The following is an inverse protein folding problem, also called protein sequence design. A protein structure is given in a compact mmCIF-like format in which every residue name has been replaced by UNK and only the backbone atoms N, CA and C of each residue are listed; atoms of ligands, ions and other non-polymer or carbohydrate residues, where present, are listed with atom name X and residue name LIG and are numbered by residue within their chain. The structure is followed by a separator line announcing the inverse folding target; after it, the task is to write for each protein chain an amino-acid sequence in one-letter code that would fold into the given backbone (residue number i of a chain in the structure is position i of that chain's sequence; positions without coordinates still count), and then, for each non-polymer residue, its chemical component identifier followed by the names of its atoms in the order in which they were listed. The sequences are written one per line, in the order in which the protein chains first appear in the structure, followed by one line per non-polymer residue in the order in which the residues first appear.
data_IF_465897961618
#
_entry.id   IF_465897961618
#
_cell.length_a   1.000
_cell.length_b   1.000
_cell.length_c   1.000
_cell.angle_alpha   90.00
_cell.angle_beta   90.00
_cell.angle_gamma   90.00
#
_symmetry.space_group_name_H-M   'P 1'
#
loop_
_entity.id
_entity.type
_entity.pdbx_description
1 polymer ?
#
# COMPACT_ATOMS: atom_id res chain seq x y z
N UNK A 1 10.62 -6.36 9.44
CA UNK A 1 9.37 -5.64 9.71
C UNK A 1 8.36 -6.09 9.44
N UNK A 2 7.37 -6.02 9.99
CA UNK A 2 5.72 -6.40 9.20
C UNK A 2 5.64 -5.54 7.92
N UNK A 3 5.11 -6.03 6.71
CA UNK A 3 4.55 -5.17 5.66
C UNK A 3 3.51 -4.31 6.05
N UNK A 4 3.59 -3.35 5.59
CA UNK A 4 2.75 -1.90 5.88
C UNK A 4 1.41 -2.34 5.41
N UNK A 5 1.02 -3.12 3.94
CA UNK A 5 -0.62 -3.37 3.80
C UNK A 5 -0.82 -4.85 4.71
N UNK A 6 -0.30 -5.69 5.13
CA UNK A 6 -0.17 -6.52 6.30
C UNK A 6 -0.89 -5.77 7.49
N UNK A 7 0.12 -5.06 7.96
CA UNK A 7 -0.82 -4.35 9.30
C UNK A 7 -1.58 -3.02 9.11
N UNK A 8 -1.60 -3.00 8.11
CA UNK A 8 -3.10 -1.91 7.79
C UNK A 8 -4.58 -2.86 7.55
N UNK A 9 -4.44 -3.78 7.45
CA UNK A 9 -5.32 -4.79 7.38
C UNK A 9 -6.13 -5.12 8.64
N UNK A 10 -4.83 -5.69 9.20
CA UNK A 10 -4.59 -5.91 11.27
C UNK A 10 -5.59 -4.96 11.57
N UNK A 11 -5.08 -3.73 11.49
CA UNK A 11 -5.72 -2.44 11.94
C UNK A 11 -7.08 -2.29 12.05
N UNK A 12 -7.33 -2.62 10.81
CA UNK A 12 -8.94 -2.47 10.12
C UNK A 12 -9.83 -3.52 10.84
N UNK A 13 -9.07 -4.89 10.40
CA UNK A 13 -9.33 -6.17 11.24
C UNK A 13 -9.78 -6.09 13.18
N UNK A 14 -9.55 -4.85 13.59
CA UNK A 14 -9.37 -4.58 15.13
C UNK A 14 -10.91 -3.77 15.03
N UNK A 15 -11.30 -3.47 14.09
CA UNK A 15 -12.89 -2.59 14.43
C UNK A 15 -13.41 -3.33 13.32
N UNK A 16 -13.54 -3.69 12.49
CA UNK A 16 -14.13 -4.52 11.58
C UNK A 16 -13.79 -5.96 10.76
N UNK A 17 -14.78 -7.01 11.35
CA UNK A 17 -14.42 -8.68 11.45
C UNK A 17 -14.33 -9.05 9.96
N UNK A 18 -14.92 -8.02 8.48
CA UNK A 18 -14.55 -7.98 7.15
C UNK A 18 -12.76 -7.87 7.05
N UNK A 19 -11.87 -7.56 8.23
CA UNK A 19 -10.64 -7.72 7.57
C UNK A 19 -10.10 -8.77 8.14
N UNK A 20 -10.48 -9.74 8.78
CA UNK A 20 -9.56 -10.59 9.60
C UNK A 20 -9.19 -11.77 8.71
N UNK A 21 -9.77 -11.87 7.72
CA UNK A 21 -9.28 -12.82 6.39
C UNK A 21 -8.88 -12.30 5.18
N UNK A 22 -7.98 -12.89 4.85
CA UNK A 22 -7.52 -12.10 3.41
C UNK A 22 -8.59 -12.43 2.27
N UNK A 23 -9.78 -13.27 2.50
CA UNK A 23 -10.74 -13.88 1.58
C UNK A 23 -12.22 -12.57 1.87
N UNK A 24 -12.54 -12.23 2.55
CA UNK A 24 -13.69 -11.38 3.36
C UNK A 24 -12.86 -9.78 2.59
N UNK A 25 -11.19 -9.74 3.36
CA UNK A 25 -10.86 -8.34 2.91
C UNK A 25 -10.50 -7.94 1.54
N UNK A 26 -10.11 -8.95 0.68
CA UNK A 26 -10.23 -9.25 -0.41
C UNK A 26 -11.41 -8.84 -1.52
N UNK A 27 -12.37 -8.99 -1.27
CA UNK A 27 -13.85 -9.05 -1.70
C UNK A 27 -14.06 -7.50 -1.20
N UNK A 28 -13.35 -6.99 -0.16
CA UNK A 28 -13.74 -5.31 0.20
C UNK A 28 -13.09 -4.38 -0.93
N UNK A 29 -11.38 -4.96 -0.92
CA UNK A 29 -10.66 -4.09 -2.00
C UNK A 29 -10.59 -4.79 -3.01
N UNK A 30 -11.85 -5.80 -3.73
CA UNK A 30 -11.76 -6.10 -5.45
C UNK A 30 -10.77 -6.94 -5.76
N UNK A 31 -10.28 -8.04 -5.18
CA UNK A 31 -9.19 -8.52 -5.47
C UNK A 31 -8.87 -10.02 -4.79
N UNK A 32 -8.80 -10.92 -5.11
CA UNK A 32 -8.23 -12.19 -4.68
C UNK A 32 -7.81 -12.36 -3.46
N UNK A 33 -7.79 -13.62 -2.67
CA UNK A 33 -6.73 -13.67 -1.56
C UNK A 33 -5.36 -13.57 -1.78
N UNK A 34 -5.28 -14.41 -3.15
CA UNK A 34 -3.89 -14.75 -3.19
C UNK A 34 -3.15 -13.52 -3.86
N UNK A 35 -4.10 -12.55 -4.46
CA UNK A 35 -3.56 -11.63 -4.35
C UNK A 35 -2.67 -10.78 -3.72
N UNK A 36 -3.88 -10.37 -2.29
CA UNK A 36 -3.49 -10.04 -1.13
C UNK A 36 -2.61 -10.58 -0.42
N UNK A 37 -2.05 -12.38 -0.60
CA UNK A 37 -1.18 -12.85 0.02
C UNK A 37 -0.10 -12.06 -0.67
N UNK A 38 0.19 -11.73 -1.80
CA UNK A 38 1.40 -11.84 -2.53
C UNK A 38 1.81 -10.32 -1.79
N UNK A 39 0.70 -9.26 -1.53
CA UNK A 39 0.90 -7.81 -1.33
C UNK A 39 1.42 -7.95 -0.25
N UNK A 40 0.74 -8.71 0.27
CA UNK A 40 1.34 -8.51 1.83
C UNK A 40 2.52 -8.92 2.40
N UNK A 41 2.87 -10.20 1.68
CA UNK A 41 4.28 -11.22 1.96
C UNK A 41 5.45 -10.22 0.94
N UNK A 42 4.96 -9.26 0.11
CA UNK A 42 5.83 -8.37 -0.08
C UNK A 42 6.35 -9.18 -1.60
N UNK A 43 5.32 -10.27 -2.00
CA UNK A 43 5.88 -10.73 -3.27
C UNK A 43 5.54 -10.22 -4.25
N UNK A 44 4.63 -8.94 -4.16
CA UNK A 44 4.52 -8.22 -5.36
C UNK A 44 3.99 -6.67 -4.87
N UNK A 45 4.04 -5.69 -5.53
CA UNK A 45 3.52 -4.26 -5.56
C UNK A 45 2.29 -4.16 -5.78
N UNK A 46 1.02 -3.47 -4.72
CA UNK A 46 -0.11 -3.38 -5.16
C UNK A 46 -0.23 -2.49 -6.73
N UNK A 47 -1.04 -2.79 -7.59
CA UNK A 47 -1.30 -1.54 -8.45
C UNK A 47 -1.73 -0.38 -7.97
N UNK A 48 -1.96 0.95 -8.24
CA UNK A 48 -2.50 1.89 -8.01
C UNK A 48 -3.59 1.51 -7.36
N UNK A 49 -4.33 1.42 -8.17
CA UNK A 49 -6.24 0.90 -7.99
C UNK A 49 -6.06 0.58 -6.58
N UNK A 50 -5.74 -0.90 -6.45
CA UNK A 50 -6.05 -1.51 -5.45
C UNK A 50 -5.22 -0.65 -4.00
N UNK A 51 -4.45 -0.06 -4.45
CA UNK A 51 -3.58 0.62 -3.49
C UNK A 51 -4.63 2.11 -2.37
N UNK A 52 -5.21 2.35 -3.74
CA UNK A 52 -6.51 3.60 -3.64
C UNK A 52 -7.46 3.09 -2.07
N UNK A 53 -7.83 1.66 -3.03
CA UNK A 53 -8.97 1.28 -2.35
C UNK A 53 -8.70 0.82 -1.24
N UNK A 54 -7.31 -0.18 -0.88
CA UNK A 54 -6.79 -0.49 0.89
C UNK A 54 -6.26 0.88 1.11
N UNK A 55 -6.40 2.00 0.99
CA UNK A 55 -5.85 2.65 1.73
C UNK A 55 -7.66 3.38 2.29
N UNK A 56 -8.96 3.16 1.54
CA UNK A 56 -9.33 4.09 1.52
C UNK A 56 -10.64 2.78 2.74
N UNK A 57 -10.55 1.67 2.46
CA UNK A 57 -11.70 0.61 3.07
C UNK A 57 -11.03 0.26 4.06
N UNK A 58 -9.59 0.01 4.36
CA UNK A 58 -8.95 0.03 5.76
C UNK A 58 -8.61 1.86 6.51
N UNK A 59 -8.79 2.68 6.28
CA UNK A 59 -8.69 3.87 6.65
C UNK A 59 -7.08 4.32 7.03
N UNK A 60 -6.38 3.75 6.10
CA UNK A 60 -5.27 3.85 6.37
C UNK A 60 -4.47 4.69 5.12
N UNK A 61 -4.28 6.29 5.33
CA UNK A 61 -3.68 7.13 4.02
C UNK A 61 -2.47 6.70 4.42
N UNK A 62 -1.31 6.41 5.45
CA UNK A 62 -0.21 6.27 5.47
C UNK A 62 0.28 5.11 4.48
N UNK A 63 -0.72 4.03 3.77
CA UNK A 63 -0.15 3.46 2.49
C UNK A 63 -0.09 4.14 1.16
N UNK A 64 -0.59 5.09 1.30
CA UNK A 64 -0.27 6.38 -0.15
C UNK A 64 1.27 6.92 0.46
N UNK A 65 0.97 7.70 1.57
CA UNK A 65 2.81 8.14 1.65
C UNK A 65 3.78 6.89 1.66
N UNK A 66 3.77 6.06 2.15
CA UNK A 66 4.56 4.83 2.00
C UNK A 66 4.89 4.41 0.32
N UNK A 67 3.93 4.47 -0.84
CA UNK A 67 3.65 4.00 -2.02
C UNK A 67 4.80 5.47 -2.34
N UNK A 68 4.13 5.96 -2.44
CA UNK A 68 4.79 7.58 -2.86
C UNK A 68 6.07 7.61 -2.39
N UNK A 69 6.50 7.53 -1.67
CA UNK A 69 8.18 7.55 -1.10
C UNK A 69 9.17 6.16 -1.35
N UNK A 70 8.39 4.79 -1.54
CA UNK A 70 9.31 3.49 -1.56
C UNK A 70 9.16 3.26 -3.06
N UNK A 71 7.82 2.95 -4.02
CA UNK A 71 7.46 2.33 -4.90
C UNK A 71 7.50 3.23 -6.05
N UNK A 72 6.35 4.61 -6.03
CA UNK A 72 5.87 5.34 -6.90
C UNK A 72 7.16 5.76 -7.82
N UNK A 73 7.13 5.48 -9.80
CA UNK A 73 7.79 5.83 -10.23
C UNK A 73 8.06 7.36 -11.21
N UNK A 74 6.97 7.87 -10.19
CA UNK A 74 6.99 9.63 -10.69
C UNK A 74 7.79 9.96 -9.15
N UNK A 75 7.46 9.51 -8.05
CA UNK A 75 8.47 9.95 -7.05
C UNK A 75 10.10 9.29 -7.17
N UNK A 76 10.11 8.61 -7.26
CA UNK A 76 11.42 8.10 -7.64
C UNK A 76 12.36 8.80 -8.42
N UNK A 77 11.60 9.31 -9.66
CA UNK A 77 12.30 10.39 -10.75
C UNK A 77 12.13 11.97 -10.26
N UNK A 78 11.33 12.36 -9.03
CA UNK A 78 11.57 13.27 -8.33
C UNK A 78 12.96 13.48 -7.44
N UNK A 79 12.83 12.77 -6.77
CA UNK A 79 14.18 12.11 -6.02
C UNK A 79 15.57 12.62 -6.59
N UNK A 80 15.78 11.74 -7.83
CA UNK A 80 16.76 11.65 -9.18
C UNK A 80 16.73 12.88 -9.54
N UNK A 81 15.87 13.83 -9.87
CA UNK A 81 15.90 15.44 -10.29
C UNK A 81 16.61 16.34 -9.11
N UNK A 82 15.99 16.06 -8.09
CA UNK A 82 16.38 16.64 -6.82
C UNK A 82 17.75 16.40 -6.54
N UNK A 83 18.33 15.60 -6.17
CA UNK A 83 20.02 15.07 -6.68
C UNK A 83 20.85 15.45 -7.15
N UNK A 84 20.40 15.85 -8.40
CA UNK A 84 20.94 16.38 -9.76
C UNK A 84 20.86 17.80 -9.94
N UNK A 85 19.89 18.67 -8.72
CA UNK A 85 19.73 20.03 -8.85
C UNK A 85 20.92 21.00 -7.98
N UNK A 86 21.17 21.60 -9.25
CA UNK A 86 22.44 22.40 -8.56
C UNK A 86 22.17 23.29 -7.55
N UNK A 87 22.84 23.42 -6.69
CA UNK A 87 22.65 24.04 -5.48
C UNK A 87 22.50 25.31 -6.22
N UNK A 88 21.45 26.09 -5.66
CA UNK A 88 21.08 27.61 -5.81
C UNK A 88 22.25 28.19 -5.45
N UNK A 89 22.54 29.07 -5.71
CA UNK A 89 23.78 30.42 -5.12
C UNK A 89 22.51 31.16 -4.66
#
# INVERSE_FOLDING_TARGET
MANPYYQARLHAAERDTAFESRVSAGAMVGISSTRLYQIERGLQEPHRDELLIMAEVYEAPELLRYYCDMMCPVGRRLRELEEKRPLRE
#
